data_IF_366076759881
#
_entry.id   IF_366076759881
#
_cell.length_a   1.000
_cell.length_b   1.000
_cell.length_c   1.000
_cell.angle_alpha   90.00
_cell.angle_beta   90.00
_cell.angle_gamma   90.00
#
_symmetry.space_group_name_H-M   'P 1'
#
loop_
_entity.id
_entity.type
_entity.pdbx_description
1 polymer ?
#
# COMPACT_ATOMS: atom_id res chain seq x y z
N UNK A 1 29.42 6.29 1.26
CA UNK A 1 27.97 6.86 0.50
C UNK A 1 27.28 7.38 1.66
N UNK A 2 26.21 8.26 0.73
CA UNK A 2 25.30 9.34 1.93
C UNK A 2 24.61 8.38 2.02
N UNK A 3 23.88 7.91 3.72
CA UNK A 3 23.52 7.71 4.27
C UNK A 3 21.92 8.03 3.84
N UNK A 4 21.62 8.83 3.71
CA UNK A 4 20.42 9.19 2.76
C UNK A 4 20.22 8.69 1.81
N UNK A 5 21.28 8.74 1.05
CA UNK A 5 20.83 7.59 -0.44
C UNK A 5 20.71 5.97 -0.10
N UNK A 6 21.54 5.31 0.71
CA UNK A 6 21.26 4.43 1.28
C UNK A 6 20.12 3.98 2.05
N UNK A 7 19.24 4.72 2.60
CA UNK A 7 18.04 4.53 3.85
C UNK A 7 17.05 4.62 2.37
N UNK A 8 17.22 5.41 0.97
CA UNK A 8 16.36 5.79 0.19
C UNK A 8 16.15 4.37 -0.59
N UNK A 9 17.43 3.63 -1.08
CA UNK A 9 17.54 2.30 -1.80
C UNK A 9 16.82 1.19 -0.73
N UNK A 10 17.02 1.24 0.28
CA UNK A 10 16.56 0.11 1.27
C UNK A 10 14.88 0.42 1.57
N UNK A 11 14.28 1.69 1.21
CA UNK A 11 12.89 1.42 1.10
C UNK A 11 12.22 1.25 0.09
N UNK A 12 13.11 1.58 -1.25
CA UNK A 12 12.70 0.91 -2.39
C UNK A 12 12.54 -0.13 -2.16
N UNK A 13 13.90 -1.35 -2.01
CA UNK A 13 13.72 -2.38 -2.17
C UNK A 13 13.18 -3.41 -0.90
N UNK A 14 12.56 -2.72 -0.08
CA UNK A 14 11.69 -3.13 1.19
C UNK A 14 10.62 -3.38 0.10
N UNK A 15 9.64 -2.70 -0.83
CA UNK A 15 8.56 -2.62 -1.80
C UNK A 15 8.43 -3.75 -2.57
N UNK A 16 9.87 -3.85 -3.37
CA UNK A 16 10.31 -5.29 -4.19
C UNK A 16 10.69 -6.89 -3.47
N UNK A 17 10.62 -6.67 -2.03
CA UNK A 17 11.17 -7.60 -1.62
C UNK A 17 10.07 -8.46 -1.15
N UNK A 18 9.99 -10.20 -1.47
CA UNK A 18 9.07 -11.27 -1.05
C UNK A 18 8.69 -10.74 0.28
N UNK A 19 9.15 -10.24 1.02
CA UNK A 19 8.25 -10.18 2.52
C UNK A 19 7.50 -8.99 2.70
N UNK A 20 7.81 -8.15 1.51
CA UNK A 20 6.32 -6.85 1.59
C UNK A 20 5.74 -7.13 0.55
N UNK A 21 4.98 -8.99 0.11
CA UNK A 21 4.17 -8.84 -1.12
C UNK A 21 2.90 -8.29 -0.91
N UNK A 22 2.32 -8.40 0.34
CA UNK A 22 1.14 -7.38 1.40
C UNK A 22 1.04 -6.02 0.25
N UNK A 23 2.15 -5.17 0.13
CA UNK A 23 2.03 -4.48 -0.33
C UNK A 23 1.85 -3.90 -1.74
N UNK A 24 2.27 -5.20 -2.55
CA UNK A 24 2.19 -4.65 -3.71
C UNK A 24 0.62 -5.40 -3.99
N UNK A 25 -0.01 -6.33 -3.35
CA UNK A 25 -1.20 -7.00 -3.10
C UNK A 25 -2.12 -5.54 -2.95
N UNK A 26 -2.20 -5.14 -1.84
CA UNK A 26 -2.81 -3.65 -1.03
C UNK A 26 -2.90 -2.93 -2.67
N UNK A 27 -1.45 -2.51 -2.76
CA UNK A 27 -1.34 -1.64 -4.21
C UNK A 27 -2.63 -2.25 -5.48
N UNK A 28 -2.27 -3.57 -5.76
CA UNK A 28 -3.23 -4.01 -6.86
C UNK A 28 -5.02 -4.21 -6.69
N UNK A 29 -5.06 -4.16 -5.72
CA UNK A 29 -6.57 -4.51 -5.33
C UNK A 29 -7.13 -2.84 -4.82
N UNK A 30 -5.96 -2.01 -4.93
CA UNK A 30 -6.57 -0.88 -4.50
C UNK A 30 -7.17 -0.18 -5.67
N UNK A 31 -5.26 -0.30 -6.91
CA UNK A 31 -5.80 0.10 -8.20
C UNK A 31 -7.06 -0.36 -8.84
N UNK A 32 -7.24 -1.36 -8.53
CA UNK A 32 -8.50 -2.20 -9.51
C UNK A 32 -9.56 -1.60 -9.92
N UNK A 33 -9.83 -0.60 -8.85
CA UNK A 33 -11.15 0.17 -8.97
C UNK A 33 -11.04 1.55 -9.98
N UNK A 34 -10.00 1.75 -10.19
CA UNK A 34 -9.55 3.01 -11.27
C UNK A 34 -8.62 2.74 -12.34
N UNK A 35 -8.74 3.43 -13.43
CA UNK A 35 -7.86 3.55 -14.39
C UNK A 35 -7.27 4.79 -14.88
N UNK A 36 -6.64 4.94 -16.14
CA UNK A 36 -5.30 6.01 -16.35
C UNK A 36 -6.86 7.61 -16.16
N UNK A 37 -7.58 7.48 -16.58
CA UNK A 37 -8.45 8.84 -16.38
C UNK A 37 -8.12 9.17 -14.94
N UNK A 38 -7.85 8.72 -14.34
CA UNK A 38 -8.28 8.82 -12.85
C UNK A 38 -6.49 8.75 -11.75
N UNK A 39 -5.46 9.16 -12.82
CA UNK A 39 -4.25 9.40 -12.19
C UNK A 39 -3.93 10.18 -11.28
N UNK A 40 -4.20 10.66 -11.03
CA UNK A 40 -4.29 12.15 -10.39
C UNK A 40 -5.16 11.73 -8.61
N UNK A 41 -5.94 10.90 -8.66
CA UNK A 41 -7.03 10.37 -7.55
C UNK A 41 -5.99 8.87 -7.47
N UNK A 42 -5.23 8.52 -7.83
CA UNK A 42 -4.36 7.41 -7.46
C UNK A 42 -3.05 7.72 -6.74
N UNK A 43 -2.90 8.96 -7.19
CA UNK A 43 -1.12 9.48 -6.49
C UNK A 43 -1.74 10.23 -5.64
N UNK A 44 -2.77 11.09 -5.41
CA UNK A 44 -3.32 10.85 -4.03
C UNK A 44 -3.05 9.93 -2.45
N UNK A 45 -3.44 8.81 -3.58
CA UNK A 45 -3.91 7.56 -2.60
C UNK A 45 -3.09 7.22 -1.99
N UNK A 46 -1.79 6.69 -3.09
CA UNK A 46 -0.86 6.09 -2.36
C UNK A 46 0.02 7.37 -1.51
N UNK A 47 0.22 8.45 -1.81
CA UNK A 47 0.23 10.05 -1.05
C UNK A 47 -0.09 9.60 0.29
N UNK A 48 -1.24 9.37 0.48
CA UNK A 48 -2.06 9.17 1.38
C UNK A 48 -1.44 7.68 2.63
N UNK A 49 -1.42 6.67 1.73
CA UNK A 49 -0.85 5.32 2.44
C UNK A 49 0.37 5.80 2.71
N UNK A 50 1.24 6.26 1.86
CA UNK A 50 2.63 6.41 2.51
C UNK A 50 3.05 7.61 3.80
N UNK A 51 1.85 8.56 4.07
CA UNK A 51 1.64 9.55 5.04
C UNK A 51 1.24 8.73 6.33
N UNK A 52 0.37 7.68 6.34
CA UNK A 52 -0.12 6.81 7.21
C UNK A 52 1.25 5.60 7.91
N UNK A 53 2.07 5.51 6.46
CA UNK A 53 3.00 4.53 6.88
C UNK A 53 4.27 5.21 7.58
N UNK A 54 4.71 6.18 6.97
CA UNK A 54 5.52 6.84 7.58
C UNK A 54 5.30 7.65 8.92
N UNK A 55 4.15 7.75 9.23
CA UNK A 55 3.65 8.93 10.80
C UNK A 55 3.95 7.74 11.95
N UNK A 56 3.59 6.10 11.57
CA UNK A 56 3.85 4.96 12.34
C UNK A 56 4.84 4.09 12.21
N UNK A 57 5.41 4.63 11.07
CA UNK A 57 7.08 4.37 10.76
C UNK A 57 7.55 5.00 11.75
N UNK A 58 8.09 6.35 11.99
CA UNK A 58 8.43 7.29 12.95
C UNK A 58 8.34 7.17 14.43
N UNK A 59 7.16 6.95 14.66
CA UNK A 59 6.73 6.35 15.98
C UNK A 59 7.66 5.10 16.27
N UNK A 60 7.40 3.95 15.89
CA UNK A 60 8.02 2.86 15.75
C UNK A 60 9.24 2.70 16.15
N UNK A 61 9.83 3.53 14.89
CA UNK A 61 11.65 3.90 15.21
C UNK A 61 12.17 4.45 16.43
N UNK A 62 11.03 5.77 16.92
CA UNK A 62 11.30 6.50 18.24
C UNK A 62 11.48 5.58 19.55
N UNK A 63 10.43 4.62 19.43
CA UNK A 63 10.08 3.61 20.62
C UNK A 63 8.89 4.02 20.81
N UNK A 64 7.90 5.11 20.61
CA UNK A 64 7.38 5.38 20.91
C UNK A 64 5.77 4.69 20.44
N UNK A 65 5.55 3.57 19.91
CA UNK A 65 4.71 2.56 19.44
C UNK A 65 5.02 1.85 19.72
N UNK A 66 4.24 0.82 20.49
CA UNK A 66 4.03 -0.60 21.30
C UNK A 66 4.43 -2.08 20.06
N UNK A 67 5.38 -2.67 20.32
CA UNK A 67 6.05 -3.95 19.10
C UNK A 67 4.51 -4.45 19.08
N UNK A 68 3.91 -4.48 18.09
CA UNK A 68 2.88 -4.57 17.45
C UNK A 68 3.05 -5.68 16.40
N UNK A 69 4.13 -6.77 16.17
CA UNK A 69 4.32 -7.76 15.12
C UNK A 69 3.10 -8.52 15.12
N UNK A 70 2.91 -8.90 15.95
CA UNK A 70 2.03 -10.49 15.66
C UNK A 70 0.51 -9.59 15.55
N UNK A 71 0.25 -8.44 15.78
CA UNK A 71 -1.11 -7.88 15.28
C UNK A 71 -1.52 -7.27 14.17
N UNK A 72 0.05 -6.66 13.46
CA UNK A 72 0.55 -6.24 12.18
C UNK A 72 0.06 -7.39 11.20
N UNK A 73 0.97 -8.65 11.44
CA UNK A 73 0.53 -9.71 10.75
C UNK A 73 -0.72 -10.65 10.19
N UNK A 74 -1.50 -10.24 11.50
CA UNK A 74 -3.32 -10.71 11.08
C UNK A 74 -4.11 -9.13 10.72
N UNK A 75 -3.38 -8.00 10.89
CA UNK A 75 -4.27 -6.65 10.21
C UNK A 75 -3.79 -6.39 8.94
N UNK A 76 -2.51 -6.72 8.41
CA UNK A 76 -2.24 -6.07 7.18
C UNK A 76 -3.04 -7.12 5.92
N UNK A 77 -3.46 -8.09 6.01
CA UNK A 77 -3.85 -9.04 5.05
C UNK A 77 -5.55 -9.24 5.50
N UNK A 78 -6.01 -8.50 6.44
CA UNK A 78 -7.56 -8.31 7.00
C UNK A 78 -7.87 -6.91 6.08
N UNK A 79 -6.79 -6.08 5.64
CA UNK A 79 -7.26 -5.10 4.95
C UNK A 79 -7.16 -4.70 3.85
N UNK A 80 -6.42 -5.74 3.40
CA UNK A 80 -6.46 -6.34 1.71
C UNK A 80 -7.95 -7.05 1.32
N UNK A 81 -8.49 -7.37 2.47
CA UNK A 81 -9.84 -8.40 2.52
C UNK A 81 -10.95 -7.46 2.36
N UNK A 82 -10.40 -6.46 3.42
CA UNK A 82 -11.22 -4.94 3.37
C UNK A 82 -11.38 -4.42 2.41
N UNK A 83 -10.02 -4.20 1.51
CA UNK A 83 -10.30 -3.00 0.50
C UNK A 83 -11.17 -4.15 -0.84
N UNK A 84 -10.87 -5.09 -0.79
CA UNK A 84 -11.19 -5.90 -2.09
C UNK A 84 -12.83 -6.01 -1.97
N UNK A 85 -13.63 -6.32 -0.53
CA UNK A 85 -15.03 -6.26 0.07
C UNK A 85 -15.49 -4.85 -0.63
N UNK A 86 -14.94 -3.70 -0.55
CA UNK A 86 -15.15 -2.57 -0.85
C UNK A 86 -15.36 -2.37 -2.23
N UNK A 87 -14.39 -2.97 -3.08
CA UNK A 87 -14.32 -2.87 -4.50
C UNK A 87 -15.68 -3.43 -5.07
N UNK A 88 -16.08 -4.71 -4.57
CA UNK A 88 -17.21 -5.38 -4.81
C UNK A 88 -18.57 -4.27 -4.76
N UNK A 89 -18.69 -4.37 -3.56
CA UNK A 89 -19.93 -3.54 -3.10
C UNK A 89 -19.93 -1.81 -4.18
N UNK A 90 -18.88 -1.74 -4.71
CA UNK A 90 -19.21 -0.27 -5.67
C UNK A 90 -19.96 -0.32 -6.83
N UNK A 91 -20.65 0.35 -7.12
CA UNK A 91 -22.06 0.64 -8.09
C UNK A 91 -21.23 0.58 -9.71
N UNK A 92 -21.56 -0.08 -10.31
CA UNK A 92 -21.13 0.64 -11.91
C UNK A 92 -20.85 1.72 -11.52
N UNK A 93 -20.32 2.93 -12.44
CA UNK A 93 -20.34 4.08 -12.52
C UNK A 93 -21.52 5.05 -12.52
N UNK A 94 -21.59 5.51 -11.28
CA UNK A 94 -22.99 6.53 -10.98
C UNK A 94 -22.64 7.97 -11.42
N UNK A 95 -22.32 8.91 -12.25
CA UNK A 95 -21.95 9.80 -11.86
C UNK A 95 -22.92 10.96 -10.74
N UNK A 96 -21.84 10.92 -9.60
CA UNK A 96 -23.14 11.62 -8.53
C UNK A 96 -22.91 10.80 -7.21
N UNK A 97 -22.68 9.61 -7.42
CA UNK A 97 -22.21 9.13 -5.87
C UNK A 97 -20.91 8.87 -5.51
N UNK A 98 -19.94 9.31 -6.64
CA UNK A 98 -18.72 9.83 -6.21
C UNK A 98 -18.23 10.55 -5.27
N UNK A 99 -19.05 11.44 -4.43
CA UNK A 99 -18.40 12.52 -3.52
C UNK A 99 -18.77 12.17 -2.20
N UNK A 100 -19.57 11.39 -1.36
CA UNK A 100 -19.75 10.92 -0.51
C UNK A 100 -18.97 9.52 0.13
N UNK A 101 -18.14 9.06 -0.77
CA UNK A 101 -17.23 7.71 -0.57
C UNK A 101 -15.52 8.20 -0.89
N UNK A 102 -15.31 9.63 -1.24
CA UNK A 102 -14.04 9.95 -1.14
C UNK A 102 -13.44 9.76 0.38
N UNK A 103 -13.90 10.77 1.24
CA UNK A 103 -13.12 11.03 2.34
C UNK A 103 -12.92 9.60 3.41
N UNK A 104 -13.96 8.46 3.23
CA UNK A 104 -13.61 6.70 3.32
C UNK A 104 -13.09 6.46 2.71
N UNK A 105 -12.31 6.08 1.89
CA UNK A 105 -11.18 5.59 0.78
C UNK A 105 -10.18 6.41 1.48
N UNK A 106 -10.16 7.62 1.40
CA UNK A 106 -8.86 8.01 2.07
C UNK A 106 -8.12 7.87 3.19
N UNK A 107 -9.40 8.18 4.01
CA UNK A 107 -8.86 7.43 5.85
C UNK A 107 -8.88 5.50 5.64
N UNK A 108 -9.58 4.84 5.18
CA UNK A 108 -8.60 3.19 4.92
C UNK A 108 -7.67 3.36 4.21
N UNK A 109 -7.24 4.41 3.07
CA UNK A 109 -5.97 3.94 2.85
C UNK A 109 -4.76 4.69 3.90
N UNK A 110 -5.00 5.70 4.53
CA UNK A 110 -4.25 6.25 5.49
C UNK A 110 -4.23 5.31 6.48
N UNK A 111 -5.21 4.67 7.36
CA UNK A 111 -4.98 3.52 7.93
C UNK A 111 -4.49 2.67 7.64
N UNK A 112 -4.67 1.94 7.23
CA UNK A 112 -3.63 0.67 5.84
C UNK A 112 -2.34 0.66 6.05
N UNK A 113 -2.22 1.98 5.54
CA UNK A 113 -0.71 2.60 5.17
C UNK A 113 0.30 3.02 7.04
N UNK A 114 -1.07 3.19 8.18
CA UNK A 114 -0.29 3.13 9.22
C UNK A 114 -0.11 2.38 10.10
N UNK A 115 -0.86 0.95 9.37
CA UNK A 115 -1.02 -0.44 9.93
C UNK A 115 0.41 -1.08 9.48
N UNK A 116 0.57 -0.56 8.25
CA UNK A 116 2.28 -1.39 7.66
C UNK A 116 3.42 -1.25 7.79
N UNK A 117 3.05 0.47 8.28
CA UNK A 117 4.35 1.27 8.86
C UNK A 117 4.41 0.96 10.22
N UNK A 118 3.73 0.90 11.49
CA UNK A 118 3.81 -0.24 12.26
C UNK A 118 4.36 -1.05 12.58
N UNK A 119 4.35 -2.14 11.56
CA UNK A 119 5.18 -3.31 11.39
C UNK A 119 6.31 -3.33 10.97
N UNK A 120 6.72 -2.65 9.74
CA UNK A 120 7.89 -2.40 9.54
C UNK A 120 8.91 -1.79 10.42
N UNK A 121 8.52 -0.43 11.37
CA UNK A 121 8.98 0.10 12.51
C UNK A 121 9.68 -0.62 13.27
N UNK A 122 8.96 -1.23 13.86
CA UNK A 122 9.28 -2.89 14.82
C UNK A 122 10.44 -3.49 14.22
N UNK A 123 10.84 -3.82 12.93
CA UNK A 123 11.92 -4.76 12.49
C UNK A 123 12.99 -3.82 11.96
N UNK A 124 12.63 -2.66 11.60
CA UNK A 124 14.09 -1.46 11.44
C UNK A 124 14.64 -0.49 12.64
N UNK A 125 14.01 -0.34 13.40
CA UNK A 125 14.15 -0.22 14.70
C UNK A 125 15.77 -0.47 15.29
N UNK A 126 15.94 -2.08 14.40
CA UNK A 126 17.39 -2.66 14.90
C UNK A 126 18.48 -2.13 13.84
N UNK A 127 18.17 -1.67 12.92
CA UNK A 127 18.84 -1.33 12.05
C UNK A 127 19.07 0.27 11.23
N UNK A 128 18.23 0.65 11.92
CA UNK A 128 18.81 2.03 11.87
C UNK A 128 20.18 3.17 13.01
N UNK A 129 20.49 3.45 12.78
CA UNK A 129 22.15 3.94 13.31
C UNK A 129 21.30 5.19 14.15
N UNK A 130 20.46 5.43 15.73
CA UNK A 130 20.63 6.66 16.20
C UNK A 130 21.80 7.60 16.15
N UNK A 131 22.41 7.85 14.98
CA UNK A 131 23.45 9.05 15.27
C UNK A 131 23.22 10.38 14.85
N UNK A 132 23.88 11.31 14.51
CA UNK A 132 23.59 12.23 13.70
C UNK A 132 22.53 12.79 12.72
N UNK A 133 22.52 11.72 12.07
CA UNK A 133 21.38 11.66 10.31
C UNK A 133 20.68 11.24 10.75
N UNK A 134 19.83 10.83 11.22
CA UNK A 134 18.46 9.89 11.67
C UNK A 134 17.51 10.34 11.16
N UNK A 135 17.31 11.49 11.03
CA UNK A 135 15.86 12.04 10.51
C UNK A 135 16.37 11.88 8.93
N UNK A 136 17.25 11.96 8.04
CA UNK A 136 18.01 12.02 6.90
C UNK A 136 17.44 10.29 6.54
N UNK A 137 17.94 9.39 7.20
CA UNK A 137 17.88 8.16 6.93
C UNK A 137 16.07 7.38 6.81
N UNK A 138 14.83 8.24 8.16
CA UNK A 138 13.82 7.94 7.74
C UNK A 138 13.26 8.95 6.49
N UNK A 139 13.86 9.85 6.24
CA UNK A 139 13.11 10.41 5.17
C UNK A 139 13.41 9.93 3.90
N UNK A 140 14.41 9.41 4.01
CA UNK A 140 15.06 8.60 2.70
C UNK A 140 14.63 7.63 2.30
N UNK A 141 14.38 6.84 3.57
CA UNK A 141 13.73 5.78 3.89
C UNK A 141 11.94 5.25 2.86
N UNK A 142 11.26 6.00 3.70
CA UNK A 142 10.34 7.07 3.18
C UNK A 142 10.09 7.60 1.59
N UNK A 143 10.87 8.26 1.17
CA UNK A 143 10.90 8.92 0.04
C UNK A 143 11.34 7.43 -1.47
N UNK A 144 11.99 6.52 -0.46
CA UNK A 144 12.45 4.85 -1.22
C UNK A 144 11.20 4.44 -1.60
N UNK A 145 10.54 4.17 -0.49
CA UNK A 145 8.98 3.50 -0.35
C UNK A 145 8.23 4.16 -1.15
N UNK A 146 8.02 5.44 -1.29
CA UNK A 146 6.72 6.16 -2.32
C UNK A 146 7.59 6.23 -3.82
N UNK A 147 8.78 6.34 -3.93
CA UNK A 147 8.95 6.13 -5.60
C UNK A 147 8.77 5.11 -5.64
N UNK A 148 9.38 3.41 -5.20
CA UNK A 148 8.79 2.40 -5.72
C UNK A 148 7.63 2.01 -5.52
N UNK A 149 6.39 2.56 -4.77
CA UNK A 149 5.13 2.39 -4.75
C UNK A 149 4.17 2.82 -6.44
N UNK A 150 4.80 4.31 -6.57
CA UNK A 150 4.50 4.48 -7.85
C UNK A 150 4.90 3.91 -9.14
N UNK A 151 6.58 3.86 -8.88
CA UNK A 151 6.44 2.55 -9.84
C UNK A 151 5.67 1.27 -9.68
N UNK A 152 5.43 0.65 -8.82
CA UNK A 152 4.09 -0.71 -8.85
C UNK A 152 2.82 -0.26 -9.44
N UNK A 153 2.28 0.81 -9.07
CA UNK A 153 1.42 1.38 -9.25
C UNK A 153 1.25 1.81 -11.31
N UNK A 154 2.44 2.12 -11.54
CA UNK A 154 2.63 2.51 -13.17
C UNK A 154 2.32 1.31 -13.42
N UNK A 155 3.24 0.25 -13.52
CA UNK A 155 2.82 -1.14 -13.97
C UNK A 155 1.94 -1.92 -13.60
N UNK A 156 1.43 -1.87 -12.23
CA UNK A 156 -0.87 -1.97 -12.31
C UNK A 156 -1.34 -1.69 -13.67
N UNK A 157 -1.21 -0.04 -13.68
CA UNK A 157 -1.84 0.42 -14.31
C UNK A 157 -1.60 0.23 -16.25
N UNK A 158 -0.60 -0.09 -16.43
CA UNK A 158 0.01 -0.53 -17.98
C UNK A 158 -0.79 -1.96 -18.28
N UNK A 159 -0.11 -2.99 -17.43
CA UNK A 159 -0.67 -4.19 -17.41
C UNK A 159 -2.52 -3.49 -17.64
N UNK A 160 -3.22 -3.50 -16.51
CA UNK A 160 -4.15 -3.32 -16.48
C UNK A 160 -4.82 -2.68 -17.87
N UNK A 161 -4.45 -1.65 -18.35
CA UNK A 161 -4.22 -1.23 -19.58
C UNK A 161 -4.43 -1.72 -21.02
N UNK A 162 -3.00 -2.75 -21.06
CA UNK A 162 -2.85 -3.78 -21.76
C UNK A 162 -3.83 -4.79 -22.12
N UNK A 163 -4.18 -5.73 -21.10
CA UNK A 163 -5.10 -6.35 -21.17
C UNK A 163 -6.52 -6.34 -20.97
N UNK A 164 -7.11 -5.00 -20.90
CA UNK A 164 -8.48 -4.29 -21.38
C UNK A 164 -8.60 -4.44 -22.53
N UNK A 165 -7.32 -3.23 -23.25
CA UNK A 165 -7.63 -3.42 -24.38
C UNK A 165 -7.47 -4.64 -25.42
N UNK A 166 -6.45 -5.41 -24.98
CA UNK A 166 -6.28 -6.34 -25.88
C UNK A 166 -7.59 -7.75 -25.78
N UNK A 167 -8.27 -7.80 -24.48
CA UNK A 167 -8.89 -8.66 -24.36
C UNK A 167 -10.31 -8.16 -24.31
N UNK A 168 -10.79 -6.99 -24.74
CA UNK A 168 -12.14 -6.27 -24.57
C UNK A 168 -12.46 -6.14 -22.80
N UNK A 169 -12.16 -6.78 -22.10
CA UNK A 169 -12.55 -6.65 -20.67
C UNK A 169 -12.86 -4.85 -20.36
N UNK A 170 -13.79 -4.98 -19.67
CA UNK A 170 -14.71 -3.88 -18.92
C UNK A 170 -14.02 -3.54 -17.92
N UNK A 171 -13.98 -2.29 -17.13
CA UNK A 171 -13.21 -2.12 -15.87
C UNK A 171 -14.56 -3.06 -14.43
N UNK A 172 -15.87 -3.00 -14.86
CA UNK A 172 -16.24 -3.89 -13.68
C UNK A 172 -15.96 -5.11 -13.28
N UNK A 173 -15.12 -5.99 -14.59
CA UNK A 173 -15.35 -7.14 -14.50
C UNK A 173 -13.57 -7.07 -13.99
N UNK A 174 -12.16 -6.41 -14.68
CA UNK A 174 -11.71 -6.83 -14.18
C UNK A 174 -11.27 -6.12 -12.89
N UNK A 175 -12.03 -5.66 -12.13
CA UNK A 175 -12.30 -4.77 -10.93
C UNK A 175 -12.59 -5.77 -9.90
N UNK A 176 -13.88 -6.86 -10.24
CA UNK A 176 -14.21 -8.13 -9.77
C UNK A 176 -13.16 -8.76 -9.63
N UNK A 177 -12.53 -9.17 -10.52
CA UNK A 177 -11.79 -10.44 -10.72
C UNK A 177 -10.36 -10.26 -9.97
N UNK A 178 -9.82 -9.04 -10.45
CA UNK A 178 -8.26 -8.70 -9.26
C UNK A 178 -8.69 -8.39 -7.72
N UNK A 179 -10.07 -8.01 -7.59
CA UNK A 179 -10.00 -7.74 -6.04
C UNK A 179 -10.27 -9.43 -5.37
N UNK A 180 -10.85 -10.01 -6.46
CA UNK A 180 -10.57 -11.73 -6.36
C UNK A 180 -9.28 -12.37 -5.82
N UNK A 181 -8.34 -11.87 -6.93
CA UNK A 181 -7.02 -12.61 -7.14
C UNK A 181 -7.07 -11.92 -5.71
N UNK A 182 -6.97 -10.83 -5.28
CA UNK A 182 -6.51 -10.19 -3.97
C UNK A 182 -7.21 -10.73 -2.91
N UNK A 183 -8.07 -10.55 -2.53
CA UNK A 183 -9.08 -11.53 -1.74
C UNK A 183 -8.30 -13.33 -1.45
N UNK A 184 -8.51 -13.54 -2.16
CA UNK A 184 -7.70 -14.89 -2.36
C UNK A 184 -6.28 -14.89 -1.71
N UNK A 185 -5.66 -14.27 -2.23
CA UNK A 185 -4.20 -14.40 -1.20
C UNK A 185 -4.36 -13.65 -0.06
N UNK A 186 -4.76 -13.05 0.24
CA UNK A 186 -4.75 -12.09 1.40
C UNK A 186 -4.90 -13.44 2.29
N UNK A 187 -6.10 -14.19 1.77
CA UNK A 187 -6.98 -15.27 2.71
C UNK A 187 -5.81 -16.15 3.13
N UNK A 188 -5.52 -16.69 2.03
CA UNK A 188 -4.35 -17.55 2.27
C UNK A 188 -3.41 -16.89 2.78
N UNK A 189 -2.73 -15.90 3.41
CA UNK A 189 -2.00 -15.03 4.13
C UNK A 189 -2.11 -15.06 5.57
N UNK A 190 -4.01 -14.82 5.64
CA UNK A 190 -4.40 -14.45 6.94
C UNK A 190 -4.28 -16.22 7.41
N UNK A 191 -4.63 -16.95 6.81
CA UNK A 191 -4.65 -18.63 7.16
C UNK A 191 -3.48 -18.86 7.52
N UNK A 192 -2.65 -18.63 7.02
CA UNK A 192 -1.19 -19.26 7.37
C UNK A 192 -0.33 -18.48 8.83
N UNK A 193 -0.81 -17.32 8.98
CA UNK A 193 -0.70 -16.40 10.45
C UNK A 193 -1.78 -16.97 11.50
N UNK A 194 -2.72 -17.76 11.52
CA UNK A 194 -3.51 -17.66 12.37
C UNK A 194 -2.89 -19.22 13.41
#
# INVERSE_FOLDING_TARGET
MNQLFQAFSEGMAHIFCLDAVDHILFLLVLCASYDYSMLKRIFWLVTAFTIGHAFTFVLSALGCAPSVRSWAEVLIPFTILLTAIVNWCKPERQKGLIEKGKTLIYLLTITCGSIHGLAIGSMIRIKLDPGENFLGQLIGFNLGVEVAQIAVVVLILTTQWTLMRLLGIKLGHWRIGVSGIGFGAALLILLDTL
#
